data_IF_016214160179
#
_entry.id   IF_016214160179
#
_cell.length_a   1.000
_cell.length_b   1.000
_cell.length_c   1.000
_cell.angle_alpha   90.00
_cell.angle_beta   90.00
_cell.angle_gamma   90.00
#
_symmetry.space_group_name_H-M   'P 1'
#
loop_
_entity.id
_entity.type
_entity.pdbx_description
1 polymer ?
#
# COMPACT_ATOMS: atom_id res chain seq x y z
N UNK A 1 1.90 -1.46 18.30
CA UNK A 1 2.54 -0.60 17.30
C UNK A 1 3.84 -0.07 17.61
N UNK A 2 4.51 -0.26 17.03
CA UNK A 2 5.97 1.00 17.76
C UNK A 2 6.03 2.24 17.16
N UNK A 3 7.25 2.72 17.47
CA UNK A 3 7.12 4.18 17.57
C UNK A 3 8.08 4.34 16.00
N UNK A 4 7.79 5.75 15.23
CA UNK A 4 8.54 5.72 14.58
C UNK A 4 9.45 6.35 14.08
N UNK A 5 10.79 5.32 13.27
CA UNK A 5 12.04 5.45 13.25
C UNK A 5 12.78 6.72 13.20
N UNK A 6 11.66 7.91 12.62
CA UNK A 6 12.34 9.67 12.75
C UNK A 6 10.87 10.25 12.05
N UNK A 7 10.79 11.24 12.57
CA UNK A 7 9.81 12.74 12.64
C UNK A 7 10.29 13.19 11.12
N UNK A 8 12.18 12.84 11.01
CA UNK A 8 12.11 13.44 9.93
C UNK A 8 11.82 13.17 8.26
N UNK A 9 10.86 12.21 8.59
CA UNK A 9 9.76 11.79 7.15
C UNK A 9 8.89 12.12 7.09
N UNK A 10 8.03 13.08 7.83
CA UNK A 10 6.91 13.81 8.31
C UNK A 10 7.31 15.55 7.96
N UNK A 11 6.63 16.29 7.26
CA UNK A 11 6.56 17.34 6.56
C UNK A 11 6.54 18.49 7.90
N UNK A 12 6.09 18.49 9.31
CA UNK A 12 6.27 19.19 10.28
C UNK A 12 5.76 17.83 11.52
N UNK A 13 6.67 17.90 12.73
CA UNK A 13 6.39 16.91 13.53
C UNK A 13 4.96 17.51 14.00
N UNK A 14 4.76 18.23 13.58
CA UNK A 14 3.17 18.41 14.56
C UNK A 14 2.05 18.42 13.45
N UNK A 15 2.28 17.83 12.39
CA UNK A 15 1.49 17.25 11.39
C UNK A 15 1.66 16.20 10.65
N UNK A 16 1.22 14.84 10.74
CA UNK A 16 1.46 13.89 10.50
C UNK A 16 0.34 13.75 9.33
N UNK A 17 0.49 14.49 8.10
CA UNK A 17 -0.06 14.33 6.78
C UNK A 17 -1.80 14.89 7.26
N UNK A 18 -2.61 14.45 8.43
CA UNK A 18 -3.31 14.72 8.64
C UNK A 18 -4.18 16.19 8.32
N UNK A 19 -3.57 16.93 8.11
CA UNK A 19 -3.70 18.38 7.81
C UNK A 19 -4.08 18.50 6.74
N UNK A 20 -3.45 18.17 5.66
CA UNK A 20 -3.26 17.39 4.43
C UNK A 20 -4.88 16.42 3.81
N UNK A 21 -4.66 15.93 4.59
CA UNK A 21 -6.16 14.84 4.22
C UNK A 21 -7.29 15.51 4.81
N UNK A 22 -7.40 16.46 5.91
CA UNK A 22 -8.65 17.06 6.44
C UNK A 22 -9.04 18.13 5.37
N UNK A 23 -8.16 19.06 5.02
CA UNK A 23 -8.18 19.92 3.84
C UNK A 23 -8.56 19.67 2.30
N UNK A 24 -8.57 18.07 1.95
CA UNK A 24 -8.93 17.18 0.91
C UNK A 24 -10.13 16.69 1.05
N UNK A 25 -11.07 16.84 2.03
CA UNK A 25 -12.07 16.51 2.77
C UNK A 25 -12.33 14.96 3.28
N UNK A 26 -11.00 14.47 3.96
CA UNK A 26 -11.20 13.25 4.60
C UNK A 26 -11.64 13.45 6.02
N UNK A 27 -12.51 12.14 6.56
CA UNK A 27 -13.17 12.43 7.59
C UNK A 27 -12.61 11.50 8.09
N UNK A 28 -11.74 11.92 9.77
CA UNK A 28 -11.15 11.09 10.41
C UNK A 28 -12.47 10.06 11.12
N UNK A 29 -12.14 8.75 11.22
CA UNK A 29 -13.23 7.77 11.55
C UNK A 29 -12.32 7.29 12.98
N UNK A 30 -11.43 7.18 13.50
CA UNK A 30 -10.17 6.82 14.14
C UNK A 30 -9.46 7.36 14.48
N UNK A 31 -8.48 7.32 15.43
CA UNK A 31 -6.67 7.78 15.34
C UNK A 31 -7.08 9.83 15.21
N UNK A 32 -5.86 9.77 14.32
CA UNK A 32 -5.33 11.47 13.86
C UNK A 32 -4.76 12.03 15.16
N UNK A 33 -4.08 11.78 15.78
CA UNK A 33 -3.38 12.20 17.23
C UNK A 33 -2.17 12.05 16.73
N UNK A 34 -0.86 12.23 17.74
CA UNK A 34 0.11 12.30 17.89
C UNK A 34 -0.29 11.61 19.72
N UNK A 35 0.74 10.82 19.97
CA UNK A 35 0.53 10.34 21.49
C UNK A 35 1.73 11.47 22.24
N UNK A 36 1.88 12.22 23.34
CA UNK A 36 2.58 12.98 23.58
C UNK A 36 3.34 11.62 24.60
N UNK A 37 4.74 11.40 24.14
CA UNK A 37 5.82 10.45 24.82
C UNK A 37 7.56 11.18 24.35
N UNK A 38 8.41 10.58 24.79
CA UNK A 38 9.32 10.41 24.77
C UNK A 38 10.09 10.46 23.05
N UNK A 39 9.43 9.15 22.58
CA UNK A 39 9.24 8.92 21.31
C UNK A 39 8.44 9.26 20.13
N UNK A 40 8.67 9.04 19.03
CA UNK A 40 7.61 9.10 17.58
C UNK A 40 6.96 8.48 17.71
N UNK A 41 5.63 8.61 18.11
CA UNK A 41 4.33 8.14 18.72
C UNK A 41 2.66 8.46 18.14
N UNK A 42 2.37 7.51 17.11
CA UNK A 42 0.97 8.49 16.47
C UNK A 42 0.20 7.19 16.40
N UNK A 43 -1.04 7.62 16.77
CA UNK A 43 -2.11 6.80 16.59
C UNK A 43 -2.40 6.17 15.44
N UNK A 44 -2.73 4.96 15.32
CA UNK A 44 -3.15 4.21 14.01
C UNK A 44 -4.74 5.14 13.29
N UNK A 45 -4.68 4.99 12.42
CA UNK A 45 -5.56 6.20 12.32
C UNK A 45 -6.95 5.74 10.94
N UNK A 46 -8.16 5.70 10.65
CA UNK A 46 -8.66 5.40 10.03
C UNK A 46 -9.76 6.69 9.53
N UNK A 47 -9.57 6.56 7.85
CA UNK A 47 -10.25 7.89 7.22
C UNK A 47 -10.90 7.55 6.35
N UNK A 48 -12.39 7.38 5.94
CA UNK A 48 -13.04 8.11 5.09
C UNK A 48 -12.55 9.15 3.98
N UNK A 49 -12.60 8.77 2.67
CA UNK A 49 -12.04 9.80 1.66
C UNK A 49 -12.32 9.77 -0.05
N UNK A 50 -12.20 10.86 -0.27
CA UNK A 50 -13.11 10.43 -1.80
C UNK A 50 -11.55 10.21 -2.54
N UNK A 51 -11.85 8.52 -3.86
CA UNK A 51 -10.42 8.42 -4.35
C UNK A 51 -9.93 9.34 -5.74
N UNK A 52 -10.51 10.38 -5.09
CA UNK A 52 -9.89 11.40 -6.23
C UNK A 52 -8.73 12.37 -5.42
N UNK A 53 -8.70 12.17 -4.01
CA UNK A 53 -7.93 13.22 -3.56
C UNK A 53 -6.61 12.45 -3.53
N UNK A 54 -5.67 13.72 -3.43
CA UNK A 54 -4.48 13.29 -4.09
C UNK A 54 -3.93 12.53 -2.85
N UNK A 55 -4.20 12.91 -1.73
CA UNK A 55 -3.44 12.69 -0.69
C UNK A 55 -3.30 10.60 -0.74
N UNK A 56 -4.83 10.34 -1.35
CA UNK A 56 -4.87 8.76 -1.58
C UNK A 56 -3.45 8.17 -2.69
N UNK A 57 -3.30 8.69 -3.42
CA UNK A 57 -2.10 8.54 -4.31
C UNK A 57 -0.82 8.68 -4.10
N UNK A 58 -0.44 9.41 -2.84
CA UNK A 58 0.81 10.04 -2.19
C UNK A 58 0.92 8.43 -1.11
N UNK A 59 2.33 8.05 -0.76
CA UNK A 59 2.84 7.18 0.20
C UNK A 59 3.25 7.59 1.64
N UNK A 60 2.27 7.92 2.59
CA UNK A 60 2.31 8.68 3.93
C UNK A 60 3.65 7.95 4.51
N UNK A 61 3.87 6.90 4.44
CA UNK A 61 4.69 5.93 4.71
C UNK A 61 4.08 6.11 6.50
N UNK A 62 2.96 5.36 7.12
CA UNK A 62 1.84 6.04 8.05
C UNK A 62 1.05 4.51 8.61
N UNK A 63 0.59 4.84 9.77
CA UNK A 63 -0.50 3.71 10.16
C UNK A 63 -1.62 4.36 9.70
N UNK A 64 -2.06 4.87 8.37
CA UNK A 64 -3.22 5.52 7.74
C UNK A 64 -3.79 4.31 7.03
N UNK A 65 -5.26 4.17 7.18
CA UNK A 65 -5.83 3.68 6.20
C UNK A 65 -6.98 4.70 6.14
N UNK A 66 -6.87 4.48 4.53
CA UNK A 66 -8.37 5.22 3.77
C UNK A 66 -9.05 4.24 3.48
N UNK A 67 -9.95 4.34 4.08
CA UNK A 67 -11.76 3.71 3.33
C UNK A 67 -12.41 4.11 2.28
N UNK A 68 -12.13 3.09 0.78
CA UNK A 68 -12.99 4.17 -0.31
C UNK A 68 -14.23 3.21 -0.50
N UNK A 69 -14.82 3.68 -1.64
CA UNK A 69 -15.62 2.49 -2.26
C UNK A 69 -15.64 2.06 -3.81
N UNK A 70 -16.03 0.91 -4.38
CA UNK A 70 -15.43 0.98 -5.34
C UNK A 70 -13.90 -0.52 -5.38
N UNK A 71 -13.91 -1.38 -5.94
CA UNK A 71 -12.65 -2.02 -5.85
C UNK A 71 -11.70 -1.93 -6.80
N UNK A 72 -11.79 -2.39 -7.73
CA UNK A 72 -11.22 -3.01 -8.44
C UNK A 72 -10.17 -1.42 -9.60
N UNK A 73 -11.38 -0.24 -10.11
CA UNK A 73 -10.28 0.69 -10.60
C UNK A 73 -9.92 1.40 -9.90
N UNK A 74 -10.46 1.71 -8.52
CA UNK A 74 -9.73 2.61 -7.33
C UNK A 74 -8.37 1.71 -7.35
N UNK A 75 -8.18 0.50 -7.11
CA UNK A 75 -6.91 -0.33 -6.75
C UNK A 75 -5.65 -0.14 -8.06
N UNK A 76 -6.60 0.11 -9.21
CA UNK A 76 -5.43 0.24 -10.41
C UNK A 76 -5.19 1.56 -10.58
N UNK A 77 -5.92 2.75 -10.07
CA UNK A 77 -5.80 4.34 -10.24
C UNK A 77 -4.69 4.91 -9.41
N UNK A 78 -3.94 3.93 -8.81
CA UNK A 78 -2.50 4.75 -8.44
C UNK A 78 -1.39 4.39 -8.80
N UNK A 79 -0.17 4.96 -8.87
CA UNK A 79 1.11 4.75 -9.69
C UNK A 79 1.66 3.65 -9.39
N UNK A 80 1.63 3.50 -7.93
CA UNK A 80 2.28 1.93 -7.67
C UNK A 80 1.42 1.13 -7.86
N UNK A 81 2.41 -0.02 -7.66
CA UNK A 81 1.94 -1.35 -8.64
C UNK A 81 2.53 -2.78 -7.02
N UNK A 82 2.56 -2.40 -6.27
CA UNK A 82 3.52 -3.64 -5.38
C UNK A 82 2.75 -4.83 -4.99
N UNK A 83 1.66 -4.96 -4.41
CA UNK A 83 0.65 -5.69 -3.88
C UNK A 83 -0.55 -5.11 -3.43
N UNK A 84 -1.36 -6.37 -3.79
CA UNK A 84 -3.42 -5.78 -3.96
C UNK A 84 -3.39 -7.38 -3.52
N UNK A 85 -4.71 -6.94 -2.79
CA UNK A 85 -5.72 -8.26 -2.29
C UNK A 85 -7.36 -8.06 -2.27
N UNK A 86 -7.65 -9.26 -2.17
CA UNK A 86 -9.23 -9.22 -2.21
C UNK A 86 -9.75 -10.10 -1.72
N UNK A 87 -10.76 -9.71 -0.69
CA UNK A 87 -11.68 -10.82 0.25
C UNK A 87 -12.81 -11.12 -0.23
N UNK A 88 -12.99 -12.45 -0.64
CA UNK A 88 -14.22 -13.47 -1.14
C UNK A 88 -14.23 -14.82 -0.77
N UNK A 89 -15.64 -15.18 -1.23
CA UNK A 89 -15.96 -16.66 -1.45
C UNK A 89 -16.45 -17.49 -2.49
N UNK A 90 -16.71 -16.13 -3.78
CA UNK A 90 -17.05 -16.21 -5.04
C UNK A 90 -15.59 -16.29 -6.18
N UNK A 91 -15.70 -17.96 -6.97
CA UNK A 91 -14.77 -18.01 -7.46
C UNK A 91 -14.64 -17.23 -8.75
N UNK A 92 -15.93 -17.00 -9.10
CA UNK A 92 -15.90 -16.18 -10.49
C UNK A 92 -15.19 -13.97 -10.04
N UNK A 93 -15.41 -13.73 -9.10
CA UNK A 93 -14.18 -12.31 -8.83
C UNK A 93 -13.01 -12.96 -8.54
N UNK A 94 -12.74 -13.98 -7.91
CA UNK A 94 -11.10 -14.19 -8.20
C UNK A 94 -10.70 -14.77 -9.38
N UNK A 95 -11.26 -15.21 -10.25
CA UNK A 95 -10.43 -15.33 -11.79
C UNK A 95 -10.78 -13.93 -12.31
N UNK A 96 -11.91 -13.30 -12.08
CA UNK A 96 -11.77 -11.93 -12.87
C UNK A 96 -10.38 -11.01 -12.22
N UNK A 97 -10.17 -11.11 -10.78
CA UNK A 97 -8.98 -10.63 -10.05
C UNK A 97 -7.55 -11.16 -10.54
N UNK A 98 -7.52 -12.45 -10.93
CA UNK A 98 -6.06 -12.78 -11.07
C UNK A 98 -6.10 -12.67 -12.60
N UNK A 99 -7.06 -12.41 -13.33
CA UNK A 99 -6.93 -12.27 -14.84
C UNK A 99 -6.66 -11.01 -15.58
N UNK A 100 -6.27 -10.73 -16.70
CA UNK A 100 -5.83 -9.49 -17.64
C UNK A 100 -6.36 -8.32 -17.25
N UNK A 101 -7.64 -8.68 -16.92
CA UNK A 101 -9.03 -7.14 -16.13
C UNK A 101 -8.74 -7.18 -14.93
N UNK A 102 -7.86 -7.71 -14.01
CA UNK A 102 -8.21 -7.60 -12.42
C UNK A 102 -7.01 -6.68 -11.97
N UNK A 103 -6.21 -6.90 -10.86
CA UNK A 103 -5.28 -6.13 -10.56
C UNK A 103 -3.96 -6.68 -11.28
N UNK A 104 -3.49 -5.13 -11.75
CA UNK A 104 -2.04 -4.77 -12.01
C UNK A 104 -0.84 -4.59 -11.33
N UNK A 105 -1.09 -5.29 -10.17
CA UNK A 105 0.07 -5.31 -8.87
C UNK A 105 0.57 -7.01 -9.41
N UNK A 106 1.74 -6.45 -8.77
CA UNK A 106 3.11 -7.52 -9.24
C UNK A 106 2.82 -8.66 -8.04
N UNK A 107 2.29 -8.20 -7.01
CA UNK A 107 1.83 -9.34 -6.21
C UNK A 107 0.26 -9.61 -5.79
N UNK A 108 -0.73 -10.27 -6.07
CA UNK A 108 -1.87 -10.33 -6.14
C UNK A 108 -2.83 -11.33 -5.30
N UNK A 109 -3.10 -11.55 -4.20
CA UNK A 109 -3.54 -11.99 -2.59
C UNK A 109 -5.05 -12.56 -3.12
N UNK A 110 -5.43 -13.15 -2.76
CA UNK A 110 -7.13 -13.58 -2.42
C UNK A 110 -7.24 -14.45 -1.05
N UNK A 111 -7.73 -13.65 -0.20
CA UNK A 111 -8.45 -14.07 1.57
C UNK A 111 -7.00 -13.88 2.27
N UNK A 112 -6.08 -13.31 1.69
CA UNK A 112 -4.79 -13.12 2.69
C UNK A 112 -4.51 -11.32 2.76
N UNK A 113 -4.16 -10.49 3.51
CA UNK A 113 -3.34 -9.71 3.82
C UNK A 113 -2.05 -9.29 2.51
N UNK A 114 -2.14 -7.68 2.51
CA UNK A 114 -1.23 -7.65 1.50
C UNK A 114 0.67 -7.84 1.80
N UNK A 115 0.72 -8.12 3.19
CA UNK A 115 2.23 -8.32 3.56
C UNK A 115 2.11 -9.52 4.11
N UNK A 116 1.63 -10.63 3.59
CA UNK A 116 2.21 -12.26 3.51
C UNK A 116 2.77 -12.37 1.84
N UNK A 117 3.94 -12.59 2.16
CA UNK A 117 4.48 -12.79 0.88
C UNK A 117 6.01 -13.89 1.66
N UNK A 118 6.00 -15.20 1.32
CA UNK A 118 7.19 -16.11 1.24
C UNK A 118 8.46 -16.16 0.68
N UNK A 119 9.44 -16.92 1.35
CA UNK A 119 11.03 -16.80 0.24
C UNK A 119 10.72 -17.37 -1.08
N UNK A 120 9.62 -18.24 -1.66
CA UNK A 120 9.66 -19.25 -2.33
C UNK A 120 9.20 -18.29 -3.78
N UNK A 121 8.17 -17.13 -3.28
CA UNK A 121 7.99 -16.07 -4.83
C UNK A 121 8.95 -15.15 -5.03
N UNK A 122 8.96 -14.79 -6.51
CA UNK A 122 9.00 -13.64 -6.73
C UNK A 122 8.75 -12.41 -6.42
N UNK A 123 9.64 -11.70 -5.11
CA UNK A 123 8.56 -10.75 -4.55
C UNK A 123 9.38 -9.59 -5.31
N UNK A 124 8.10 -8.37 -5.97
CA UNK A 124 8.11 -7.22 -6.87
C UNK A 124 6.64 -6.57 -7.25
N UNK A 125 6.85 -5.24 -7.14
CA UNK A 125 6.00 -4.01 -7.65
C UNK A 125 6.13 -4.24 -9.24
N UNK A 126 4.98 -3.36 -9.79
CA UNK A 126 5.33 -3.33 -11.33
C UNK A 126 4.69 -1.80 -11.40
N UNK A 127 5.03 -0.79 -12.44
CA UNK A 127 4.57 0.78 -12.70
C UNK A 127 5.89 1.26 -12.21
N UNK A 128 5.10 2.43 -11.18
CA UNK A 128 6.17 3.28 -10.43
C UNK A 128 6.44 2.33 -9.43
N UNK A 129 6.43 1.19 -8.47
CA UNK A 129 7.26 0.91 -7.74
C UNK A 129 8.96 -0.57 -8.49
N UNK A 130 8.40 -0.22 -9.64
CA UNK A 130 9.65 -0.50 -10.71
C UNK A 130 8.79 -2.08 -11.41
N UNK A 131 10.19 -2.55 -11.47
CA UNK A 131 9.81 -3.67 -12.43
C UNK A 131 11.10 -4.99 -12.25
N UNK A 132 12.02 -4.93 -11.06
CA UNK A 132 12.60 -6.26 -10.15
C UNK A 132 11.90 -6.84 -9.91
N UNK A 133 12.31 -7.95 -9.87
CA UNK A 133 12.11 -9.11 -8.77
C UNK A 133 12.97 -9.43 -7.40
N UNK A 134 13.18 -9.57 -6.83
CA UNK A 134 14.22 -10.25 -5.62
C UNK A 134 13.64 -11.54 -4.78
N UNK A 135 14.23 -12.45 -4.12
CA UNK A 135 14.01 -13.34 -3.03
C UNK A 135 14.43 -14.61 -3.91
N UNK A 136 12.99 -15.10 -4.61
CA UNK A 136 12.44 -16.77 -4.81
C UNK A 136 12.87 -16.49 -6.37
N UNK A 137 12.15 -17.74 -7.17
CA UNK A 137 12.20 -17.70 -8.60
C UNK A 137 13.75 -17.52 -8.89
N UNK A 138 13.37 -17.10 -10.18
CA UNK A 138 14.68 -16.88 -11.10
C UNK A 138 15.20 -15.58 -11.03
N UNK A 139 15.24 -14.92 -9.87
CA UNK A 139 15.51 -13.20 -9.75
C UNK A 139 17.27 -13.71 -9.33
N UNK A 140 17.46 -14.74 -9.49
CA UNK A 140 19.33 -14.96 -9.25
C UNK A 140 19.72 -14.16 -10.62
N UNK A 141 18.62 -14.31 -11.83
CA UNK A 141 19.50 -14.41 -12.93
C UNK A 141 19.98 -12.16 -13.34
N UNK A 142 19.14 -12.08 -12.31
CA UNK A 142 19.40 -10.09 -12.31
C UNK A 142 20.98 -10.10 -12.02
N UNK A 143 21.23 -10.66 -10.89
CA UNK A 143 22.75 -10.62 -10.65
C UNK A 143 23.94 -11.59 -11.56
N UNK A 144 23.41 -11.64 -12.33
CA UNK A 144 24.59 -12.30 -13.25
C UNK A 144 24.87 -11.95 -14.44
N UNK A 145 25.15 -12.18 -15.47
CA UNK A 145 25.59 -11.75 -16.84
C UNK A 145 25.69 -13.18 -17.76
N UNK A 146 24.31 -13.40 -18.76
CA UNK A 146 23.98 -14.58 -19.45
C UNK A 146 25.14 -14.64 -20.56
N UNK A 147 25.93 -15.34 -21.02
CA UNK A 147 26.67 -15.77 -22.21
C UNK A 147 25.48 -16.80 -23.13
N UNK A 148 25.74 -16.40 -24.39
CA UNK A 148 25.02 -16.92 -25.42
C UNK A 148 25.40 -17.76 -26.59
#
# INVERSE_FOLDING_TARGET
>A
MGFFRSLTRLPDPTRFGFSSTSEQGGKILFGGSIIDSEGNFVQPSIVEIAPSAQVVKGELFGPVLYTLNEAIEINNSVPQGLSSSIFTCKPEIIFKWIGPHGSDCGIVNVNIPTNGTEIGGAFGGEKATGGGREVGSDSWKQYIRRPT
#
